data_IF_779798821081
#
_entry.id   IF_779798821081
#
_cell.length_a   1.000
_cell.length_b   1.000
_cell.length_c   1.000
_cell.angle_alpha   90.00
_cell.angle_beta   90.00
_cell.angle_gamma   90.00
#
_symmetry.space_group_name_H-M   'P 1'
#
loop_
_entity.id
_entity.type
_entity.pdbx_description
1 polymer ?
#
# COMPACT_ATOMS: atom_id res chain seq x y z
N UNK A 1 -4.88 23.00 3.16
CA UNK A 1 -4.90 22.92 4.29
C UNK A 1 -3.22 23.16 4.77
N UNK A 2 -3.32 23.94 5.15
CA UNK A 2 -2.05 23.86 6.52
C UNK A 2 -1.69 23.16 7.20
N UNK A 3 -2.57 22.23 7.98
CA UNK A 3 -1.92 21.33 9.09
C UNK A 3 -1.52 19.70 7.93
N UNK A 4 -2.13 19.81 6.60
CA UNK A 4 -1.26 18.61 5.98
C UNK A 4 0.40 18.65 5.54
N UNK A 5 1.31 17.94 5.92
CA UNK A 5 2.28 17.76 5.53
C UNK A 5 2.61 17.90 4.28
N UNK A 6 4.12 17.49 3.55
CA UNK A 6 4.01 17.13 2.33
C UNK A 6 3.67 15.46 2.19
N UNK A 7 3.34 15.53 1.18
CA UNK A 7 3.30 13.96 0.74
C UNK A 7 4.08 13.54 -0.29
N UNK A 8 4.27 12.15 -0.29
CA UNK A 8 5.33 11.96 -1.09
C UNK A 8 4.18 10.50 -1.51
N UNK A 9 3.67 10.26 -2.93
CA UNK A 9 2.94 9.53 -3.37
C UNK A 9 4.30 8.47 -4.37
N UNK A 10 4.38 7.33 -3.75
CA UNK A 10 5.01 6.38 -4.71
C UNK A 10 4.13 5.27 -5.47
N UNK A 11 4.50 6.02 -7.18
CA UNK A 11 3.62 5.02 -7.81
C UNK A 11 4.38 4.37 -9.06
N UNK A 12 3.49 3.99 -10.07
CA UNK A 12 4.30 2.79 -10.94
C UNK A 12 4.06 3.83 -12.28
N UNK A 13 3.15 5.40 -12.38
CA UNK A 13 2.85 5.80 -13.45
C UNK A 13 2.61 7.37 -13.02
N UNK A 14 3.34 8.48 -13.63
CA UNK A 14 2.24 9.59 -13.25
C UNK A 14 0.91 9.86 -12.50
N UNK A 15 0.69 10.67 -11.80
CA UNK A 15 -0.54 11.41 -11.37
C UNK A 15 -1.49 12.10 -12.07
N UNK A 16 -2.57 11.77 -11.81
CA UNK A 16 -3.35 12.61 -12.69
C UNK A 16 -3.10 14.23 -13.07
N UNK A 17 -3.25 14.40 -13.81
CA UNK A 17 -3.22 16.31 -14.24
C UNK A 17 -4.05 17.07 -13.63
N UNK A 18 -4.99 16.82 -13.12
CA UNK A 18 -6.06 17.28 -11.62
C UNK A 18 -5.63 17.41 -10.22
N UNK A 19 -4.17 16.76 -10.09
CA UNK A 19 -3.75 16.64 -8.75
C UNK A 19 -2.38 17.74 -9.12
N UNK A 20 -2.70 18.93 -8.69
CA UNK A 20 -2.05 20.04 -8.41
C UNK A 20 -1.56 20.52 -7.27
N UNK A 21 -1.18 20.47 -6.46
CA UNK A 21 -1.18 20.27 -4.94
C UNK A 21 0.41 20.86 -4.97
N UNK A 22 0.99 21.53 -4.26
CA UNK A 22 2.94 21.57 -4.34
C UNK A 22 3.01 20.76 -3.36
N UNK A 23 2.26 20.62 -2.43
CA UNK A 23 2.32 19.44 -1.52
C UNK A 23 2.74 18.20 -1.81
N UNK A 24 2.36 17.90 -2.58
CA UNK A 24 2.28 16.32 -3.63
C UNK A 24 4.04 16.07 -4.03
N UNK A 25 4.55 15.61 -3.17
CA UNK A 25 5.89 15.16 -4.38
C UNK A 25 5.47 13.58 -4.83
N UNK A 26 5.71 13.53 -6.34
CA UNK A 26 5.51 11.86 -7.04
C UNK A 26 6.99 11.21 -6.85
N UNK A 27 7.11 9.95 -6.67
CA UNK A 27 8.10 9.12 -7.16
C UNK A 27 7.50 8.13 -7.68
N UNK A 28 8.09 7.94 -8.75
CA UNK A 28 8.06 7.29 -10.30
C UNK A 28 8.86 6.04 -9.41
N UNK A 29 8.42 4.88 -9.46
CA UNK A 29 8.76 3.58 -8.77
C UNK A 29 8.26 2.20 -9.71
N UNK A 30 9.03 1.34 -10.39
CA UNK A 30 8.26 0.14 -11.17
C UNK A 30 8.73 -1.18 -10.41
N UNK A 31 9.36 -1.21 -9.38
CA UNK A 31 10.14 -2.33 -8.69
C UNK A 31 9.62 -2.52 -7.32
N UNK A 32 8.60 -2.99 -6.84
CA UNK A 32 7.89 -2.85 -5.77
C UNK A 32 8.11 -3.91 -5.02
N UNK A 33 9.54 -4.76 -5.17
CA UNK A 33 10.08 -6.06 -4.67
C UNK A 33 11.50 -5.58 -3.91
N UNK A 34 11.90 -4.14 -4.92
CA UNK A 34 13.46 -3.69 -4.74
C UNK A 34 13.54 -1.93 -4.05
N UNK A 35 13.22 -1.41 -2.95
CA UNK A 35 13.15 -0.28 -2.80
C UNK A 35 14.64 0.34 -2.33
N UNK A 36 15.68 -0.44 -2.84
CA UNK A 36 17.25 0.55 -2.44
C UNK A 36 16.85 1.52 -3.56
N UNK A 37 16.55 1.66 -4.59
CA UNK A 37 16.75 3.01 -5.18
C UNK A 37 16.34 4.50 -4.68
N UNK A 38 15.46 3.87 -3.42
CA UNK A 38 14.94 5.26 -2.84
C UNK A 38 14.49 4.61 -1.52
N UNK A 39 15.00 4.10 -1.04
CA UNK A 39 15.29 4.16 0.65
C UNK A 39 15.58 4.89 1.29
N UNK A 40 16.41 6.04 1.24
CA UNK A 40 16.35 7.36 1.64
C UNK A 40 15.14 8.45 2.03
N UNK A 41 13.49 7.83 1.49
CA UNK A 41 12.79 8.57 1.05
C UNK A 41 12.16 8.11 2.47
N UNK A 42 12.30 6.84 2.88
CA UNK A 42 11.81 6.53 4.04
C UNK A 42 12.24 6.99 5.68
N UNK A 43 13.65 7.29 5.55
CA UNK A 43 13.79 7.93 6.87
C UNK A 43 12.94 9.76 7.13
N UNK A 44 12.53 10.02 6.53
CA UNK A 44 12.20 11.39 6.96
C UNK A 44 10.55 11.39 6.88
N UNK A 45 9.97 10.24 6.76
CA UNK A 45 8.39 9.90 6.99
C UNK A 45 7.73 9.39 7.78
N UNK A 46 6.58 9.81 8.66
CA UNK A 46 6.48 8.93 9.86
C UNK A 46 5.50 8.38 9.81
N UNK A 47 4.64 8.54 8.66
CA UNK A 47 3.12 7.33 8.19
C UNK A 47 3.58 6.88 6.73
N UNK A 48 3.74 5.62 6.48
CA UNK A 48 2.74 4.92 5.55
C UNK A 48 1.47 4.33 5.22
N UNK A 49 1.15 5.03 4.08
CA UNK A 49 -0.10 4.57 3.34
C UNK A 49 -0.14 3.49 2.52
N UNK A 50 0.15 2.13 2.96
CA UNK A 50 -0.46 1.42 1.65
C UNK A 50 -1.69 0.41 1.49
N UNK A 51 -2.40 1.67 0.24
CA UNK A 51 -3.06 1.70 -0.58
C UNK A 51 -2.94 0.87 -2.08
N UNK A 52 -1.74 0.58 -1.64
CA UNK A 52 -1.60 -0.36 -3.52
C UNK A 52 -2.07 -1.73 -3.52
N UNK A 53 -2.99 -1.84 -4.63
CA UNK A 53 -3.94 -3.06 -4.46
C UNK A 53 -4.33 -3.16 -6.26
N UNK A 54 -4.94 -4.38 -6.33
CA UNK A 54 -5.77 -4.75 -7.59
C UNK A 54 -6.77 -5.61 -7.21
N UNK A 55 -7.65 -5.54 -8.32
CA UNK A 55 -8.92 -6.68 -8.06
C UNK A 55 -8.51 -8.41 -8.63
N UNK A 56 -8.95 -9.14 -7.26
CA UNK A 56 -8.33 -10.57 -7.83
C UNK A 56 -8.94 -10.87 -9.27
N UNK A 57 -9.98 -10.26 -9.60
CA UNK A 57 -10.81 -10.81 -11.06
C UNK A 57 -10.00 -9.80 -12.31
N UNK A 58 -8.56 -9.24 -11.99
CA UNK A 58 -8.10 -8.37 -12.91
C UNK A 58 -6.55 -9.04 -13.59
N UNK A 59 -6.28 -10.11 -12.86
CA UNK A 59 -4.41 -10.19 -13.00
C UNK A 59 -5.03 -12.35 -12.54
N UNK A 60 -4.07 -12.90 -13.05
CA UNK A 60 -3.90 -14.35 -12.20
C UNK A 60 -3.95 -14.31 -10.69
N UNK A 61 -4.01 -15.42 -10.30
CA UNK A 61 -3.47 -15.91 -8.56
C UNK A 61 -2.11 -15.10 -8.38
N UNK A 62 -1.14 -15.78 -9.00
CA UNK A 62 0.18 -15.24 -8.94
C UNK A 62 0.72 -14.13 -8.70
N UNK A 63 -0.14 -13.24 -9.91
CA UNK A 63 0.21 -11.88 -9.84
C UNK A 63 -0.48 -10.99 -8.85
N UNK A 64 -1.86 -11.67 -8.05
CA UNK A 64 -2.51 -11.00 -7.18
C UNK A 64 -1.77 -11.29 -5.77
N UNK A 65 -1.00 -12.27 -5.83
CA UNK A 65 -0.44 -12.53 -4.55
C UNK A 65 0.88 -11.87 -4.53
N UNK A 66 1.47 -11.63 -5.53
CA UNK A 66 2.31 -10.97 -5.80
C UNK A 66 2.18 -9.45 -5.12
N UNK A 67 1.49 -8.74 -5.87
CA UNK A 67 0.80 -7.38 -5.68
C UNK A 67 0.28 -7.19 -4.10
N UNK A 68 -0.27 -8.29 -3.90
CA UNK A 68 -1.09 -8.09 -2.59
C UNK A 68 -0.11 -8.43 -1.51
N UNK A 69 0.62 -9.67 -1.36
CA UNK A 69 1.25 -9.64 -0.23
C UNK A 69 3.13 -9.55 -0.53
N UNK A 70 3.81 -9.84 -1.46
CA UNK A 70 4.99 -9.91 -1.50
C UNK A 70 5.20 -8.15 -1.58
N UNK A 71 4.61 -7.38 -2.28
CA UNK A 71 5.18 -5.75 -2.56
C UNK A 71 4.55 -5.46 -0.57
N UNK A 72 3.87 -5.80 -0.57
CA UNK A 72 3.63 -5.21 1.05
C UNK A 72 4.03 -5.27 2.15
N UNK A 73 4.98 -7.33 1.82
CA UNK A 73 5.68 -7.48 2.89
C UNK A 73 7.33 -7.11 2.33
N UNK A 74 7.90 -6.84 1.53
CA UNK A 74 8.83 -5.39 0.41
C UNK A 74 8.93 -4.46 1.24
N UNK A 75 8.19 -3.70 1.11
CA UNK A 75 7.62 -2.46 1.32
C UNK A 75 8.29 -2.22 3.01
N UNK A 76 7.14 -3.16 3.80
CA UNK A 76 6.70 -2.84 5.25
C UNK A 76 8.85 -3.77 5.20
N UNK A 77 9.44 -4.46 5.07
CA UNK A 77 10.69 -4.62 5.40
C UNK A 77 11.89 -4.12 4.93
N UNK A 78 11.58 -3.15 3.82
CA UNK A 78 12.11 -2.20 3.79
C UNK A 78 12.56 -0.77 4.22
N UNK A 79 10.99 -0.30 4.37
CA UNK A 79 10.79 0.79 5.88
C UNK A 79 11.73 0.10 7.11
N UNK A 80 11.24 -1.12 7.51
CA UNK A 80 12.01 -1.40 8.51
C UNK A 80 13.21 -1.35 8.88
N UNK A 81 14.11 -1.34 7.67
CA UNK A 81 15.69 -1.61 7.75
C UNK A 81 15.94 0.04 7.87
N UNK A 82 15.83 0.80 7.74
CA UNK A 82 15.99 2.53 8.22
C UNK A 82 15.03 2.87 8.72
N UNK A 83 13.82 3.18 9.45
CA UNK A 83 12.88 3.42 9.39
C UNK A 83 11.87 2.85 10.62
N UNK A 84 12.14 1.91 11.54
CA UNK A 84 11.30 1.04 12.04
C UNK A 84 10.06 1.28 12.78
N UNK A 85 10.39 2.77 13.84
CA UNK A 85 9.22 3.40 14.06
C UNK A 85 8.15 4.61 13.05
N UNK A 86 8.22 4.02 11.57
CA UNK A 86 7.80 4.39 10.59
C UNK A 86 6.14 3.70 11.39
N UNK A 87 5.17 4.04 11.39
CA UNK A 87 3.66 3.75 11.14
C UNK A 87 3.02 3.36 10.11
N UNK A 88 2.94 2.17 10.12
CA UNK A 88 2.34 1.37 8.50
C UNK A 88 0.82 1.18 8.64
N UNK A 89 0.12 1.92 7.70
CA UNK A 89 -1.29 1.45 7.77
C UNK A 89 -1.32 0.58 6.08
N UNK A 90 -1.59 -0.75 6.44
CA UNK A 90 -2.42 -1.09 5.79
C UNK A 90 -4.02 -1.58 4.76
N UNK A 91 -3.86 -1.00 4.01
CA UNK A 91 -5.75 -0.86 3.36
C UNK A 91 -5.81 -2.11 2.88
N UNK A 92 -6.82 -3.22 4.11
CA UNK A 92 -6.59 -4.39 3.72
C UNK A 92 -8.57 -4.83 2.67
N UNK A 93 -9.45 -5.41 3.23
CA UNK A 93 -10.86 -5.11 3.24
C UNK A 93 -11.13 -6.13 3.96
N UNK A 94 -12.86 -5.76 3.62
CA UNK A 94 -13.51 -6.78 4.71
C UNK A 94 -13.81 -7.61 4.44
N UNK A 95 -13.63 -9.03 4.69
CA UNK A 95 -13.74 -10.30 4.33
C UNK A 95 -12.09 -10.53 4.32
N UNK A 96 -11.18 -10.03 4.66
CA UNK A 96 -10.00 -10.80 4.59
C UNK A 96 -9.81 -11.92 5.84
N UNK A 97 -9.57 -12.95 5.98
CA UNK A 97 -9.98 -13.96 6.59
C UNK A 97 -8.62 -14.74 7.60
N UNK A 98 -8.15 -14.05 8.50
CA UNK A 98 -6.77 -14.19 9.71
C UNK A 98 -6.53 -15.81 9.76
N UNK A 99 -7.57 -16.67 9.17
CA UNK A 99 -7.30 -18.06 9.29
C UNK A 99 -6.59 -18.41 8.12
N UNK A 100 -6.50 -17.66 7.14
CA UNK A 100 -6.19 -17.98 5.31
C UNK A 100 -6.67 -19.55 5.13
N UNK A 101 -7.96 -19.85 5.91
CA UNK A 101 -8.90 -20.76 4.99
C UNK A 101 -10.56 -20.47 4.29
N UNK A 102 -10.17 -18.79 4.29
CA UNK A 102 -11.10 -18.41 2.76
C UNK A 102 -11.57 -19.30 1.68
N UNK A 103 -12.63 -19.57 1.05
CA UNK A 103 -12.77 -19.85 -0.05
C UNK A 103 -12.50 -19.02 -1.21
N UNK A 104 -12.42 -17.72 -1.05
CA UNK A 104 -12.14 -16.47 -1.31
C UNK A 104 -10.43 -16.19 -1.63
N UNK A 105 -10.16 -16.09 -2.54
CA UNK A 105 -8.68 -16.14 -3.05
C UNK A 105 -8.02 -14.61 -1.91
N UNK A 106 -9.46 -13.23 -2.53
CA UNK A 106 -8.83 -12.14 -1.75
C UNK A 106 -8.89 -11.93 -0.21
N UNK A 107 -9.45 -13.37 0.22
CA UNK A 107 -9.73 -13.00 1.39
C UNK A 107 -9.06 -13.95 2.20
N UNK A 108 -8.36 -14.91 1.48
CA UNK A 108 -7.60 -15.70 2.22
C UNK A 108 -5.92 -15.31 1.97
N UNK A 109 -5.58 -14.17 1.03
CA UNK A 109 -4.40 -13.51 0.99
C UNK A 109 -4.12 -12.46 1.32
N UNK A 110 -5.10 -11.57 1.12
CA UNK A 110 -5.53 -10.63 1.84
C UNK A 110 -5.37 -10.95 3.91
N UNK A 111 -5.79 -12.09 4.25
CA UNK A 111 -5.71 -12.13 5.43
C UNK A 111 -4.16 -12.81 6.01
N UNK A 112 -3.45 -13.81 4.86
CA UNK A 112 -2.28 -13.89 5.12
C UNK A 112 -1.22 -12.78 5.43
N UNK A 113 -1.93 -11.60 4.44
CA UNK A 113 -0.47 -10.68 4.48
C UNK A 113 -0.49 -9.86 5.74
N UNK A 114 -2.11 -9.42 6.23
CA UNK A 114 -2.03 -8.87 7.75
C UNK A 114 -1.41 -9.90 8.53
N UNK A 115 -1.10 -11.08 9.00
CA UNK A 115 -0.74 -11.89 9.75
C UNK A 115 0.88 -11.28 9.71
N UNK A 116 1.08 -12.15 8.11
CA UNK A 116 2.53 -11.37 7.45
C UNK A 116 3.17 -10.52 8.04
N UNK A 117 2.63 -9.24 7.98
CA UNK A 117 3.32 -7.99 7.75
C UNK A 117 3.16 -7.74 9.79
N UNK A 118 2.23 -8.29 10.72
CA UNK A 118 2.36 -8.22 11.98
C UNK A 118 3.26 -9.07 12.43
N UNK A 119 3.43 -10.15 12.00
CA UNK A 119 4.78 -11.00 12.43
C UNK A 119 5.98 -10.94 11.96
N UNK A 120 6.26 -10.12 10.76
CA UNK A 120 7.44 -10.13 9.80
C UNK A 120 7.79 -8.84 9.37
N UNK A 121 6.96 -7.70 9.06
CA UNK A 121 7.05 -6.51 8.60
C UNK A 121 7.77 -5.91 9.41
N UNK A 122 8.50 -5.96 10.52
CA UNK A 122 9.77 -5.25 11.55
C UNK A 122 9.42 -4.04 11.92
N UNK A 123 8.20 -3.95 11.72
CA UNK A 123 7.98 -2.18 12.15
C UNK A 123 6.93 -2.43 13.42
N UNK A 124 7.40 -1.23 14.47
CA UNK A 124 6.66 -0.94 15.37
C UNK A 124 5.63 -1.11 15.44
N UNK A 125 4.79 0.00 14.80
CA UNK A 125 3.28 0.08 14.68
C UNK A 125 2.72 -0.13 13.53
N UNK A 126 2.00 -1.46 13.27
CA UNK A 126 1.68 -1.34 12.15
C UNK A 126 -0.21 -1.49 12.14
N UNK A 127 -0.93 -0.49 11.34
CA UNK A 127 -2.47 -0.52 11.09
C UNK A 127 -3.48 -1.18 10.36
N UNK A 128 -3.86 -2.20 10.50
CA UNK A 128 -4.82 -2.47 9.41
C UNK A 128 -5.86 -2.14 9.75
N UNK A 129 -6.86 -1.76 8.14
CA UNK A 129 -7.69 -1.26 8.32
C UNK A 129 -8.32 -2.12 6.98
N UNK A 130 -9.75 -2.79 7.10
CA UNK A 130 -10.55 -3.45 6.24
C UNK A 130 -11.85 -2.65 6.08
N UNK A 131 -11.97 -1.75 4.93
CA UNK A 131 -12.87 -1.24 4.23
C UNK A 131 -14.15 -2.15 4.05
N UNK A 132 -14.87 -1.81 4.17
CA UNK A 132 -16.24 -2.95 3.33
C UNK A 132 -15.74 -2.00 1.89
N UNK A 133 -17.76 -1.56 0.89
CA UNK A 133 -17.47 -1.01 -0.41
C UNK A 133 -16.83 0.38 -0.48
N UNK A 134 -15.63 0.71 -1.25
CA UNK A 134 -15.32 2.07 -1.50
C UNK A 134 -16.76 2.93 -2.63
N UNK A 135 -17.78 3.75 -1.81
CA UNK A 135 -18.37 4.46 -2.93
C UNK A 135 -17.72 5.50 -3.43
N UNK A 136 -17.43 5.48 -4.84
CA UNK A 136 -16.86 6.41 -5.45
C UNK A 136 -18.01 7.54 -5.58
N UNK A 137 -17.52 8.75 -4.82
CA UNK A 137 -18.28 10.29 -5.60
C UNK A 137 -18.22 11.04 -6.25
N UNK A 138 -16.87 10.94 -6.64
CA UNK A 138 -16.67 11.71 -8.03
C UNK A 138 -15.53 10.48 -8.85
N UNK A 139 -15.57 10.70 -9.98
CA UNK A 139 -14.32 10.15 -11.31
C UNK A 139 -13.67 11.17 -11.65
N UNK A 140 -12.36 10.88 -11.62
CA UNK A 140 -11.22 11.80 -12.56
C UNK A 140 -11.17 11.22 -13.69
N UNK A 141 -12.27 11.86 -14.25
CA UNK A 141 -12.68 11.93 -15.97
C UNK A 141 -11.17 12.61 -16.75
N UNK A 142 -10.62 11.93 -17.43
CA UNK A 142 -9.90 12.59 -18.40
C UNK A 142 -10.56 13.14 -19.91
N UNK A 143 -11.69 13.24 -19.35
CA UNK A 143 -12.90 14.07 -20.83
C UNK A 143 -12.36 15.40 -20.54
N UNK A 144 -11.56 16.18 -21.26
CA UNK A 144 -11.67 17.51 -21.73
C UNK A 144 -12.80 17.56 -23.43
#
# INVERSE_FOLDING_TARGET
DKDIEPITAITRRPLHKSITSEKVNVVIHTDFLDYTPILNLFESHQICIWALGISQNAVSESEYIKITHDYTLAAAKAIASVNPDMRFVFVSGMGADSSEQSRFLFGRIKGKTENDLINEGGLKDTYIVRPASVLFSHTLSDKA
#
